data_IF_823270563407
#
_entry.id   IF_823270563407
#
_cell.length_a   1.000
_cell.length_b   1.000
_cell.length_c   1.000
_cell.angle_alpha   90.00
_cell.angle_beta   90.00
_cell.angle_gamma   90.00
#
_symmetry.space_group_name_H-M   'P 1'
#
loop_
_entity.id
_entity.type
_entity.pdbx_description
1 polymer ?
#
# COMPACT_ATOMS: atom_id res chain seq x y z
N UNK A 1 -25.79 -25.73 -3.90
CA UNK A 1 -24.45 -25.19 -4.56
C UNK A 1 -24.26 -24.24 -3.48
N UNK A 2 -23.21 -24.27 -2.67
CA UNK A 2 -22.85 -23.25 -1.57
C UNK A 2 -22.16 -21.76 -2.15
N UNK A 3 -22.38 -20.46 -2.69
CA UNK A 3 -21.75 -19.59 -3.32
C UNK A 3 -20.49 -19.29 -1.87
N UNK A 4 -19.18 -19.52 -1.86
CA UNK A 4 -18.56 -18.80 -0.93
C UNK A 4 -18.06 -17.23 -1.58
N UNK A 5 -18.52 -16.52 -0.52
CA UNK A 5 -18.19 -15.48 -0.73
C UNK A 5 -16.77 -15.00 -0.03
N UNK A 6 -15.77 -14.35 -1.37
CA UNK A 6 -14.61 -14.43 -0.90
C UNK A 6 -14.78 -13.14 -0.60
N UNK A 7 -14.19 -12.46 0.56
CA UNK A 7 -13.94 -11.26 1.01
C UNK A 7 -12.82 -10.88 1.14
N UNK A 8 -12.96 -10.39 -0.58
CA UNK A 8 -11.62 -9.93 -1.47
C UNK A 8 -11.90 -8.21 -0.12
N UNK A 9 -10.51 -7.82 0.03
CA UNK A 9 -10.00 -6.78 0.73
C UNK A 9 -10.00 -5.61 -0.72
N UNK A 10 -10.85 -4.44 -0.43
CA UNK A 10 -10.83 -3.61 -1.59
C UNK A 10 -9.65 -3.07 -2.14
N UNK A 11 -9.23 -3.02 -3.62
CA UNK A 11 -7.92 -2.24 -3.79
C UNK A 11 -7.26 -1.11 -3.23
N UNK A 12 -6.51 -0.36 -2.27
CA UNK A 12 -5.90 0.74 -2.01
C UNK A 12 -6.44 1.79 -3.26
N UNK A 13 -6.97 2.45 -2.69
CA UNK A 13 -7.75 4.02 -3.59
C UNK A 13 -6.45 5.09 -3.65
N UNK A 14 -6.31 5.77 -4.79
CA UNK A 14 -5.17 6.25 -4.81
C UNK A 14 -5.88 7.76 -4.64
N UNK A 15 -5.17 8.66 -3.95
CA UNK A 15 -5.31 10.20 -3.52
C UNK A 15 -5.06 11.01 -4.98
N UNK A 16 -5.70 12.21 -5.35
CA UNK A 16 -5.46 12.38 -6.21
C UNK A 16 -6.03 13.89 -6.31
N UNK A 17 -4.94 14.67 -6.81
CA UNK A 17 -5.33 16.18 -6.40
C UNK A 17 -4.54 16.83 -8.65
N UNK A 18 -4.80 17.75 -8.24
CA UNK A 18 -4.85 18.09 -9.95
C UNK A 18 -5.22 19.50 -10.62
N UNK A 19 -4.80 20.21 -11.16
CA UNK A 19 -5.01 22.10 -11.37
C UNK A 19 -5.94 21.68 -12.34
N UNK A 20 -7.41 21.94 -11.91
CA UNK A 20 -8.28 22.03 -12.75
C UNK A 20 -8.29 22.85 -14.33
N UNK A 21 -7.80 24.08 -13.84
CA UNK A 21 -7.47 25.31 -15.17
C UNK A 21 -6.44 24.48 -15.78
N UNK A 22 -5.33 23.44 -16.18
CA UNK A 22 -4.46 22.78 -16.99
C UNK A 22 -5.27 22.00 -17.69
N UNK A 23 -4.90 22.72 -19.02
CA UNK A 23 -5.71 21.82 -20.27
C UNK A 23 -4.72 20.24 -20.45
N UNK A 24 -5.64 19.10 -19.81
CA UNK A 24 -4.79 17.98 -20.37
C UNK A 24 -5.08 17.17 -21.61
N UNK A 25 -6.43 17.67 -22.26
CA UNK A 25 -6.64 17.49 -23.63
C UNK A 25 -5.81 17.49 -24.56
N UNK A 26 -4.79 18.51 -24.23
CA UNK A 26 -3.54 19.17 -25.02
C UNK A 26 -2.30 18.18 -24.78
N UNK A 27 -2.45 17.55 -24.22
CA UNK A 27 -0.85 17.08 -23.79
C UNK A 27 -1.15 15.59 -24.27
N UNK A 28 0.02 15.29 -25.07
CA UNK A 28 0.42 13.79 -26.19
C UNK A 28 1.64 13.11 -25.93
N UNK A 29 2.39 14.21 -25.23
CA UNK A 29 3.97 13.68 -25.30
C UNK A 29 4.12 13.96 -23.53
N UNK A 30 4.99 12.53 -23.16
CA UNK A 30 5.64 11.91 -21.56
C UNK A 30 6.96 12.11 -21.94
N UNK A 31 7.44 12.40 -20.79
CA UNK A 31 8.95 12.15 -20.51
C UNK A 31 8.87 11.76 -19.23
N UNK A 32 10.27 10.88 -18.48
CA UNK A 32 10.22 10.07 -17.57
C UNK A 32 11.29 11.23 -16.87
N UNK A 33 11.12 11.65 -15.98
CA UNK A 33 11.97 12.78 -14.92
C UNK A 33 12.84 12.12 -13.78
N UNK A 34 13.99 11.92 -13.52
CA UNK A 34 14.36 11.55 -12.68
C UNK A 34 15.14 12.79 -11.93
N UNK A 35 14.72 13.41 -10.88
CA UNK A 35 15.12 14.25 -10.09
C UNK A 35 16.70 13.68 -10.00
N UNK A 36 17.42 14.84 -9.84
CA UNK A 36 19.29 14.90 -9.26
C UNK A 36 19.09 14.30 -7.96
N UNK A 37 18.16 14.42 -7.12
CA UNK A 37 18.66 14.43 -5.67
C UNK A 37 17.76 13.26 -5.47
N UNK A 38 18.02 11.95 -4.61
CA UNK A 38 17.16 11.37 -3.72
C UNK A 38 16.03 12.20 -2.43
N UNK A 39 14.77 11.50 -2.80
CA UNK A 39 13.70 12.28 -2.23
C UNK A 39 13.88 12.08 -1.14
N UNK A 40 13.48 12.85 0.37
CA UNK A 40 13.58 12.66 1.49
C UNK A 40 13.09 11.18 2.01
N UNK A 41 13.58 10.08 2.39
CA UNK A 41 12.65 8.86 2.60
C UNK A 41 12.64 7.89 1.81
N UNK A 42 13.44 8.49 0.95
CA UNK A 42 13.44 7.07 -0.15
C UNK A 42 15.02 6.45 0.92
N UNK A 43 15.16 4.82 0.70
CA UNK A 43 15.71 4.37 0.96
C UNK A 43 16.65 3.14 -0.59
N UNK A 44 18.00 3.86 0.05
CA UNK A 44 18.30 3.01 -1.79
C UNK A 44 18.82 1.56 -1.31
N UNK A 45 18.82 1.60 -0.01
CA UNK A 45 18.80 -0.23 0.03
C UNK A 45 17.79 -0.82 -0.41
N UNK A 46 16.86 -0.61 -0.13
CA UNK A 46 15.09 -0.78 -0.42
C UNK A 46 14.68 -0.98 -2.16
N UNK A 47 15.26 0.24 -2.83
CA UNK A 47 14.97 0.30 -4.36
C UNK A 47 16.05 0.58 -4.84
N UNK A 48 16.63 -1.19 -5.38
CA UNK A 48 17.78 -1.25 -6.44
C UNK A 48 16.93 -1.09 -7.95
N UNK A 49 18.30 -0.50 -8.63
CA UNK A 49 18.49 0.12 -9.90
C UNK A 49 17.25 -1.16 -10.95
N UNK A 50 17.23 -2.66 -10.87
CA UNK A 50 15.99 -3.54 -11.10
C UNK A 50 14.88 -3.06 -10.72
N UNK A 51 14.61 -2.69 -9.38
CA UNK A 51 13.42 -2.50 -8.78
C UNK A 51 13.16 -1.21 -9.48
N UNK A 52 13.86 0.24 -9.84
CA UNK A 52 13.50 1.35 -10.32
C UNK A 52 12.96 0.94 -12.17
N UNK A 53 13.62 0.05 -12.86
CA UNK A 53 13.72 -0.32 -14.17
C UNK A 53 12.17 -0.70 -14.12
N UNK A 54 11.41 -1.59 -13.24
CA UNK A 54 10.56 -2.58 -13.13
C UNK A 54 9.18 -1.27 -12.88
N UNK A 55 9.63 -0.28 -12.31
CA UNK A 55 8.37 0.66 -12.01
C UNK A 55 8.42 1.58 -13.20
N UNK A 56 9.21 2.05 -14.03
CA UNK A 56 9.29 2.61 -14.74
C UNK A 56 8.82 1.98 -15.74
N UNK A 57 9.14 0.69 -16.33
CA UNK A 57 8.48 -0.12 -17.37
C UNK A 57 6.67 -0.09 -17.18
N UNK A 58 6.70 -0.19 -15.68
CA UNK A 58 5.13 -0.62 -15.58
C UNK A 58 4.50 0.89 -16.01
N UNK A 59 5.13 2.52 -15.37
CA UNK A 59 4.57 3.29 -15.64
C UNK A 59 4.36 3.74 -17.37
N UNK A 60 5.64 3.43 -17.82
CA UNK A 60 5.55 3.36 -19.22
C UNK A 60 4.80 2.85 -20.11
N UNK A 61 4.20 1.00 -19.90
CA UNK A 61 3.40 0.58 -20.07
C UNK A 61 2.08 1.22 -19.86
N UNK A 62 1.69 1.42 -18.71
CA UNK A 62 0.29 2.40 -18.48
C UNK A 62 -0.20 3.94 -19.15
N UNK A 63 1.11 4.22 -19.43
CA UNK A 63 0.81 5.94 -20.10
C UNK A 63 0.42 5.68 -21.36
N UNK A 64 1.21 4.34 -22.15
CA UNK A 64 1.26 4.29 -23.51
C UNK A 64 0.11 3.79 -23.57
N UNK A 65 -1.17 3.01 -22.93
CA UNK A 65 -2.28 1.92 -22.85
C UNK A 65 -3.03 3.15 -22.74
N UNK A 66 -2.67 4.26 -22.55
CA UNK A 66 -3.64 5.72 -22.15
C UNK A 66 -3.70 6.31 -23.26
N UNK A 67 -2.31 5.97 -24.38
CA UNK A 67 -2.39 6.79 -25.48
C UNK A 67 -1.41 7.70 -25.82
N UNK A 68 -0.43 7.85 -24.72
CA UNK A 68 0.70 9.28 -24.79
C UNK A 68 1.89 8.22 -25.81
N UNK A 69 2.52 9.44 -26.00
CA UNK A 69 3.45 8.89 -26.73
C UNK A 69 4.35 9.29 -25.08
N UNK A 70 5.70 8.40 -25.58
CA UNK A 70 6.56 8.61 -24.76
C UNK A 70 8.11 8.96 -25.14
N UNK A 71 8.51 10.02 -24.94
CA UNK A 71 9.54 10.74 -25.76
C UNK A 71 11.06 10.70 -24.56
N UNK A 72 12.16 10.59 -24.95
CA UNK A 72 13.55 10.78 -24.27
C UNK A 72 14.20 12.19 -23.97
N UNK A 73 13.23 13.22 -24.20
CA UNK A 73 13.87 14.31 -24.33
C UNK A 73 13.14 15.04 -23.23
N UNK A 74 13.34 16.03 -22.11
CA UNK A 74 12.41 16.92 -21.72
C UNK A 74 11.83 18.11 -22.06
N UNK A 75 12.72 18.40 -23.62
CA UNK A 75 12.49 19.88 -24.51
C UNK A 75 11.27 19.06 -24.91
N UNK A 76 10.92 17.82 -25.35
CA UNK A 76 10.06 17.44 -26.20
C UNK A 76 8.72 16.84 -25.50
N UNK A 77 8.72 17.05 -24.22
CA UNK A 77 7.72 16.37 -23.58
C UNK A 77 6.67 17.68 -23.09
N UNK A 78 5.39 17.11 -23.28
CA UNK A 78 4.19 18.15 -22.98
C UNK A 78 4.62 18.35 -21.21
N UNK A 79 4.53 16.98 -20.77
CA UNK A 79 5.04 16.22 -19.48
C UNK A 79 5.36 15.72 -19.27
N UNK A 80 6.41 15.91 -17.66
CA UNK A 80 7.18 15.48 -17.21
C UNK A 80 6.48 14.48 -16.03
N UNK A 81 6.98 13.16 -16.24
CA UNK A 81 6.29 11.76 -15.26
C UNK A 81 7.37 12.02 -14.02
N UNK A 82 7.39 12.24 -12.75
CA UNK A 82 8.26 12.01 -12.13
C UNK A 82 7.78 11.31 -10.50
N UNK A 83 8.34 10.41 -10.45
CA UNK A 83 8.00 9.11 -9.52
C UNK A 83 8.76 8.76 -8.25
N UNK A 84 8.12 8.97 -6.96
CA UNK A 84 8.80 8.66 -5.54
C UNK A 84 8.48 7.79 -4.67
N UNK A 85 9.08 6.41 -4.27
CA UNK A 85 8.70 5.47 -3.51
C UNK A 85 9.03 5.62 -1.91
N UNK A 86 8.68 5.89 -0.73
CA UNK A 86 8.77 6.58 0.47
C UNK A 86 8.60 5.01 1.16
N UNK A 87 9.39 4.29 1.90
CA UNK A 87 8.79 2.80 2.97
C UNK A 87 9.44 3.93 4.33
N UNK A 88 8.44 2.88 4.75
CA UNK A 88 8.30 3.26 6.89
C UNK A 88 7.91 1.62 6.93
N UNK A 89 8.98 1.01 8.13
CA UNK A 89 8.39 -0.15 9.13
C UNK A 89 7.78 0.57 9.84
N UNK A 90 6.68 -0.16 10.36
CA UNK A 90 5.12 0.15 11.48
C UNK A 90 5.42 -1.09 12.16
N UNK A 91 5.01 -1.29 13.25
CA UNK A 91 4.50 -1.96 14.08
C UNK A 91 3.07 -2.24 14.27
N UNK A 92 2.24 -3.16 14.49
CA UNK A 92 1.01 -3.29 14.86
C UNK A 92 0.92 -3.77 16.14
N UNK A 93 0.72 -3.44 17.29
CA UNK A 93 0.63 -3.89 18.51
C UNK A 93 -0.56 -4.10 18.55
N UNK A 94 -1.05 -5.75 19.20
CA UNK A 94 -2.21 -5.67 19.61
C UNK A 94 -2.55 -6.53 20.87
N UNK A 95 -3.33 -6.17 21.76
CA UNK A 95 -3.23 -6.89 22.79
C UNK A 95 -4.62 -7.17 23.28
N UNK A 96 -4.90 -8.28 23.25
CA UNK A 96 -5.96 -9.24 23.33
C UNK A 96 -6.22 -9.77 24.86
N UNK A 97 -6.92 -9.77 25.71
CA UNK A 97 -6.75 -10.90 26.87
C UNK A 97 -7.86 -12.33 26.31
N UNK A 98 -6.61 -13.51 27.02
CA UNK A 98 -6.30 -14.65 26.69
C UNK A 98 -7.64 -14.95 28.06
N UNK A 99 -8.27 -15.62 28.36
CA UNK A 99 -9.29 -16.01 29.89
C UNK A 99 -7.93 -17.59 29.71
N UNK A 100 -6.87 -17.41 30.69
CA UNK A 100 -6.35 -18.48 31.32
C UNK A 100 -7.19 -19.73 31.73
N UNK A 101 -7.74 -20.85 30.97
CA UNK A 101 -8.37 -21.81 31.47
C UNK A 101 -6.96 -22.63 32.47
N UNK A 102 -6.63 -22.15 33.31
CA UNK A 102 -5.84 -23.01 34.50
C UNK A 102 -6.56 -24.43 34.25
N UNK A 103 -6.15 -25.93 33.90
CA UNK A 103 -6.80 -26.65 33.81
C UNK A 103 -6.19 -27.30 35.04
N UNK A 104 -6.34 -26.97 36.42
CA UNK A 104 -6.06 -27.25 37.66
C UNK A 104 -6.47 -28.82 37.64
N UNK A 105 -5.44 -30.00 37.46
CA UNK A 105 -5.37 -31.51 37.38
C UNK A 105 -6.69 -31.78 38.23
N UNK A 106 -7.64 -32.51 37.72
CA UNK A 106 -8.83 -33.33 38.49
C UNK A 106 -8.59 -34.08 37.90
N UNK A 107 -7.38 -35.10 38.24
CA UNK A 107 -7.34 -36.89 38.63
C UNK A 107 -6.56 -37.27 39.96
N UNK A 108 -8.21 -37.74 40.50
CA UNK A 108 -7.82 -37.88 41.61
C UNK A 108 -9.47 -38.58 42.35
N UNK A 109 -9.42 -39.96 42.22
CA UNK A 109 -10.58 -40.43 42.54
C UNK A 109 -11.07 -40.13 44.03
N UNK A 110 -11.22 -38.92 44.62
CA UNK A 110 -11.64 -38.40 46.45
C UNK A 110 -12.68 -37.31 45.68
N UNK A 111 -12.99 -36.77 44.97
CA UNK A 111 -13.46 -35.61 44.83
C UNK A 111 -15.10 -35.56 44.49
N UNK A 112 -15.84 -36.87 44.05
CA UNK A 112 -17.60 -36.67 44.41
C UNK A 112 -18.60 -36.89 45.75
N UNK A 113 -17.83 -35.63 46.42
CA UNK A 113 -18.63 -35.25 47.64
C UNK A 113 -17.96 -33.50 48.39
N UNK A 114 -18.58 -32.66 47.26
CA UNK A 114 -18.20 -31.38 47.89
C UNK A 114 -18.96 -30.71 46.69
N UNK A 115 -19.85 -30.12 47.26
CA UNK A 115 -20.52 -29.19 47.00
C UNK A 115 -20.46 -28.10 45.62
N UNK A 116 -21.65 -28.13 45.08
CA UNK A 116 -21.96 -27.42 43.81
C UNK A 116 -22.68 -25.70 43.87
N UNK A 117 -21.87 -25.61 45.49
CA UNK A 117 -21.69 -23.85 45.81
C UNK A 117 -21.24 -23.16 45.20
N UNK A 118 -19.41 -23.82 45.36
CA UNK A 118 -18.41 -23.64 45.06
C UNK A 118 -17.74 -23.07 43.74
N UNK A 119 -18.62 -23.56 42.76
CA UNK A 119 -18.04 -23.15 41.12
C UNK A 119 -18.69 -21.56 40.84
N UNK A 120 -19.84 -21.03 41.98
CA UNK A 120 -20.22 -19.35 41.35
C UNK A 120 -19.13 -18.58 42.71
N UNK A 121 -18.37 -18.91 43.36
CA UNK A 121 -17.99 -17.80 44.17
C UNK A 121 -16.45 -17.39 43.64
N UNK A 122 -15.93 -18.48 42.30
CA UNK A 122 -14.48 -18.35 41.86
C UNK A 122 -14.40 -17.59 40.66
N UNK A 123 -15.14 -16.20 40.46
CA UNK A 123 -15.52 -15.21 39.12
C UNK A 123 -14.29 -14.62 39.05
N UNK A 124 -13.26 -14.38 40.72
CA UNK A 124 -11.87 -13.95 40.41
C UNK A 124 -11.12 -14.54 40.40
N UNK A 125 -10.77 -16.07 40.03
CA UNK A 125 -10.07 -17.16 39.44
C UNK A 125 -9.82 -17.27 38.06
N UNK A 126 -10.38 -16.15 37.33
CA UNK A 126 -10.16 -16.28 35.95
C UNK A 126 -9.06 -15.28 36.13
N UNK A 127 -7.61 -15.69 36.06
CA UNK A 127 -6.72 -14.36 36.00
C UNK A 127 -6.77 -14.55 33.63
N UNK A 128 -7.22 -13.01 33.55
CA UNK A 128 -6.83 -13.01 32.13
C UNK A 128 -4.79 -12.95 32.14
N UNK A 129 -4.63 -13.56 31.03
CA UNK A 129 -3.28 -13.60 30.14
C UNK A 129 -3.28 -12.55 29.40
N UNK A 130 -2.94 -11.18 29.61
CA UNK A 130 -2.72 -10.26 28.19
C UNK A 130 -1.85 -10.72 27.43
N UNK A 131 -1.90 -10.95 26.37
CA UNK A 131 -0.75 -11.28 25.35
C UNK A 131 -1.39 -10.35 24.72
N UNK A 132 0.39 -9.86 24.08
CA UNK A 132 1.02 -8.86 23.01
C UNK A 132 1.20 -9.29 22.35
N UNK A 133 1.06 -9.26 21.00
CA UNK A 133 1.37 -9.20 19.19
C UNK A 133 1.80 -8.29 18.41
N UNK A 134 2.86 -8.23 18.37
CA UNK A 134 3.62 -7.30 17.82
C UNK A 134 3.71 -7.74 16.46
N UNK A 135 3.51 -7.55 15.17
CA UNK A 135 3.19 -7.86 13.81
C UNK A 135 4.32 -6.21 12.92
N UNK A 136 5.33 -6.46 12.67
CA UNK A 136 5.99 -5.50 12.23
C UNK A 136 5.76 -5.57 10.38
N UNK A 137 5.77 -4.49 9.65
CA UNK A 137 4.98 -4.58 8.59
C UNK A 137 5.84 -2.93 7.50
N UNK A 138 6.56 -3.19 6.62
CA UNK A 138 6.70 -1.90 5.67
C UNK A 138 5.71 -1.72 5.38
N UNK A 139 5.68 -0.16 5.56
CA UNK A 139 4.59 0.62 4.67
C UNK A 139 5.14 1.16 3.19
N UNK A 140 4.31 1.11 2.20
CA UNK A 140 5.16 1.72 0.83
C UNK A 140 3.81 2.93 0.94
N UNK A 141 3.92 4.20 0.52
CA UNK A 141 3.81 5.38 0.05
C UNK A 141 4.53 5.35 -1.32
N UNK A 142 3.60 4.98 -2.87
CA UNK A 142 3.87 5.22 -3.59
C UNK A 142 3.64 7.01 -5.03
N UNK A 143 4.42 8.04 -4.76
CA UNK A 143 3.81 9.27 -5.41
C UNK A 143 4.39 9.14 -7.00
N UNK A 144 3.34 10.02 -7.41
CA UNK A 144 3.51 10.03 -8.89
C UNK A 144 3.19 11.47 -9.37
N UNK A 145 3.91 12.25 -10.14
CA UNK A 145 3.53 13.64 -10.33
C UNK A 145 3.40 13.77 -11.81
N UNK A 146 2.93 14.51 -12.46
CA UNK A 146 2.86 14.89 -13.62
C UNK A 146 3.17 16.61 -13.99
N UNK A 147 4.42 16.66 -13.94
CA UNK A 147 5.00 18.19 -14.11
C UNK A 147 5.26 19.07 -15.34
N UNK A 148 4.79 20.16 -15.40
CA UNK A 148 4.59 20.69 -16.96
C UNK A 148 6.19 21.48 -16.41
N UNK A 149 6.78 20.89 -17.75
CA UNK A 149 8.35 21.63 -18.35
C UNK A 149 8.19 23.23 -17.96
N UNK A 150 7.24 23.83 -18.41
CA UNK A 150 7.48 25.53 -18.77
C UNK A 150 7.40 26.48 -17.69
N UNK A 151 6.11 25.89 -16.85
CA UNK A 151 5.63 26.31 -15.69
C UNK A 151 6.71 25.56 -14.10
N UNK A 152 7.12 24.54 -14.55
CA UNK A 152 8.23 23.80 -13.80
C UNK A 152 7.50 23.08 -12.09
N UNK A 153 6.18 23.14 -12.45
CA UNK A 153 5.22 22.79 -11.62
C UNK A 153 4.35 21.43 -11.50
N UNK A 154 4.31 20.85 -10.42
CA UNK A 154 3.32 19.61 -10.71
C UNK A 154 2.20 20.20 -11.30
N UNK A 155 1.15 19.78 -12.14
CA UNK A 155 -0.38 20.18 -12.57
C UNK A 155 -1.15 18.64 -12.09
N UNK A 156 -0.74 17.88 -11.73
CA UNK A 156 -1.64 16.68 -11.67
C UNK A 156 -0.06 15.72 -10.10
N UNK A 157 -1.02 15.12 -9.56
CA UNK A 157 -0.32 14.08 -8.24
C UNK A 157 -1.25 12.87 -7.78
N UNK A 158 -1.15 12.06 -7.91
CA UNK A 158 -1.48 10.84 -7.45
C UNK A 158 -0.61 10.51 -5.94
N UNK A 159 -1.08 10.12 -4.93
CA UNK A 159 -0.23 9.56 -4.18
C UNK A 159 -1.26 8.21 -3.50
N UNK A 160 -0.95 6.68 -3.72
CA UNK A 160 -1.41 5.37 -3.51
C UNK A 160 -0.33 4.99 -2.00
N UNK A 161 -0.58 4.45 -0.61
CA UNK A 161 0.06 3.69 0.18
C UNK A 161 -0.41 2.44 0.56
N UNK A 162 0.24 1.61 0.73
CA UNK A 162 -0.13 -0.03 1.22
C UNK A 162 0.90 -0.36 2.04
N UNK A 163 0.88 -1.65 2.49
CA UNK A 163 1.44 -2.96 3.22
C UNK A 163 2.89 -3.29 1.93
N UNK A 164 3.75 -3.19 1.97
CA UNK A 164 4.57 -4.43 1.64
C UNK A 164 4.65 -5.59 1.83
N UNK A 165 4.19 -6.57 1.65
CA UNK A 165 4.29 -7.83 1.62
C UNK A 165 5.62 -8.24 1.53
N UNK A 166 6.84 -8.66 2.09
CA UNK A 166 8.10 -8.76 1.60
C UNK A 166 9.02 -8.26 1.29
N UNK A 167 10.02 -8.44 0.35
CA UNK A 167 10.69 -7.75 -0.61
C UNK A 167 9.74 -7.21 -1.77
N UNK A 168 10.08 -5.70 -2.59
CA UNK A 168 9.26 -5.62 -3.35
C UNK A 168 9.67 -6.85 -4.50
N UNK A 169 8.57 -7.78 -4.89
CA UNK A 169 8.88 -8.74 -5.40
C UNK A 169 9.65 -8.60 -7.18
N UNK A 170 9.92 -9.42 -7.71
CA UNK A 170 10.50 -9.88 -9.30
C UNK A 170 9.26 -9.61 -10.22
N UNK A 171 8.09 -9.99 -9.58
CA UNK A 171 7.08 -9.89 -10.22
C UNK A 171 7.02 -9.03 -11.39
N UNK A 172 7.10 -8.86 -12.50
CA UNK A 172 6.53 -7.27 -13.39
C UNK A 172 5.17 -6.81 -13.39
N UNK A 173 4.10 -8.03 -13.31
CA UNK A 173 2.66 -7.84 -13.38
C UNK A 173 1.83 -6.82 -12.27
N UNK A 174 2.54 -7.10 -10.69
CA UNK A 174 2.57 -6.51 -9.52
C UNK A 174 2.69 -4.46 -9.53
N UNK A 175 4.09 -4.32 -11.14
CA UNK A 175 4.65 -2.97 -10.55
C UNK A 175 3.88 -2.54 -11.85
N UNK A 176 2.98 -3.17 -12.51
CA UNK A 176 2.35 -2.94 -13.92
C UNK A 176 1.09 -2.59 -13.49
N UNK A 177 0.15 -3.13 -12.26
CA UNK A 177 -1.08 -3.10 -11.51
C UNK A 177 -1.04 -1.64 -10.44
N UNK A 178 0.35 -2.07 -10.30
CA UNK A 178 0.76 -0.54 -9.15
C UNK A 178 0.47 0.84 -10.01
N UNK A 179 1.40 0.74 -11.32
CA UNK A 179 1.39 1.74 -12.07
C UNK A 179 -0.29 1.80 -12.81
N UNK A 180 -0.75 1.04 -13.45
CA UNK A 180 -2.00 1.24 -13.42
C UNK A 180 -3.41 1.92 -12.44
N UNK A 181 -3.09 1.45 -11.24
CA UNK A 181 -3.78 1.88 -9.94
C UNK A 181 -3.49 3.39 -10.16
N UNK A 182 -2.59 3.79 -9.67
CA UNK A 182 -1.99 5.44 -9.28
C UNK A 182 -2.24 6.35 -10.46
N UNK A 183 -2.04 5.65 -11.81
CA UNK A 183 -2.60 6.87 -12.90
C UNK A 183 -4.04 6.59 -13.45
N UNK A 184 -4.61 5.53 -12.42
CA UNK A 184 -6.29 4.87 -12.60
C UNK A 184 -7.06 6.67 -13.17
N UNK A 185 -6.57 7.72 -12.80
CA UNK A 185 -7.47 8.75 -12.75
C UNK A 185 -6.68 9.95 -13.85
N UNK A 186 -5.79 9.46 -14.47
CA UNK A 186 -4.91 10.50 -15.33
C UNK A 186 -5.37 9.75 -17.03
N UNK A 187 -5.50 11.27 -17.60
CA UNK A 187 -5.67 12.35 -17.66
C UNK A 187 -7.07 12.62 -16.59
N UNK A 188 -7.07 14.05 -15.76
CA UNK A 188 -8.67 14.36 -15.19
C UNK A 188 -9.57 14.48 -16.04
N UNK A 189 -10.71 13.80 -16.18
CA UNK A 189 -11.97 13.86 -16.70
C UNK A 189 -12.48 12.79 -17.51
N UNK A 190 -11.30 11.99 -17.74
CA UNK A 190 -11.43 10.52 -18.63
C UNK A 190 -11.57 9.48 -17.24
N UNK A 191 -12.21 10.08 -16.02
CA UNK A 191 -12.87 8.58 -15.30
C UNK A 191 -14.00 8.13 -15.85
N UNK A 192 -14.37 6.93 -16.64
CA UNK A 192 -15.10 6.02 -17.07
C UNK A 192 -16.11 6.00 -15.84
N UNK A 193 -17.05 5.95 -15.38
CA UNK A 193 -18.36 5.82 -14.30
C UNK A 193 -17.90 4.54 -13.76
#
# INVERSE_FOLDING_TARGET
>A
MVLLAACASAPPTPSVDYNAAYDFDAVKTVALYRAAETAPGEDPLKLSDMTRDRIESGLKSALTARGFTLVNSVEEADLLLSWHLVTEDKMDVRSYEVPSATTMGMYGPGFYRYNTYSMYSCWSCMSSRTEVSVHEYTQGTFVVDMIDPEQQRSVWRSVTTSRLKGELGREQSKYDEAANLVLGSFPPGNSAP
#
